data_IF_755850843248
#
_entry.id   IF_755850843248
#
_cell.length_a   1.000
_cell.length_b   1.000
_cell.length_c   1.000
_cell.angle_alpha   90.00
_cell.angle_beta   90.00
_cell.angle_gamma   90.00
#
_symmetry.space_group_name_H-M   'P 1'
#
loop_
_entity.id
_entity.type
_entity.pdbx_description
1 polymer ?
#
# COMPACT_ATOMS: atom_id res chain seq x y z
N UNK A 1 -6.08 1.13 -16.34
CA UNK A 1 -4.75 1.62 -15.44
C UNK A 1 -4.51 2.95 -15.20
N UNK A 2 -3.85 3.16 -14.30
CA UNK A 2 -3.29 4.42 -13.90
C UNK A 2 -1.85 3.84 -14.17
N UNK A 3 -0.86 4.62 -14.83
CA UNK A 3 0.52 4.58 -13.89
C UNK A 3 0.98 5.25 -12.92
N UNK A 4 2.09 4.67 -12.18
CA UNK A 4 2.51 5.16 -11.24
C UNK A 4 4.40 4.73 -10.79
N UNK A 5 4.51 5.76 -9.99
CA UNK A 5 6.06 5.20 -10.26
C UNK A 5 6.45 5.01 -8.72
N UNK A 6 6.68 4.06 -8.02
CA UNK A 6 7.36 3.71 -6.42
C UNK A 6 8.77 3.46 -6.72
N UNK A 7 9.18 4.01 -5.34
CA UNK A 7 11.07 3.70 -4.73
C UNK A 7 10.21 2.74 -3.48
N UNK A 8 11.38 1.79 -3.98
CA UNK A 8 11.32 0.44 -3.65
C UNK A 8 13.28 0.25 -3.63
N UNK A 9 13.29 -0.29 -1.92
CA UNK A 9 14.51 -1.19 -1.96
C UNK A 9 15.14 -1.71 -2.72
N UNK A 10 16.09 -1.71 -3.19
CA UNK A 10 17.05 -2.80 -4.19
C UNK A 10 16.84 -4.06 -3.68
N UNK A 11 17.00 -4.95 -2.83
CA UNK A 11 16.85 -5.84 -2.45
C UNK A 11 15.48 -6.42 -2.90
N UNK A 12 14.32 -5.62 -1.95
CA UNK A 12 13.35 -6.15 -2.55
C UNK A 12 12.98 -5.97 -4.64
N UNK A 13 13.76 -5.13 -5.03
CA UNK A 13 13.62 -5.29 -6.21
C UNK A 13 14.02 -6.59 -7.10
N UNK A 14 14.91 -7.20 -6.41
CA UNK A 14 15.68 -8.63 -7.13
C UNK A 14 14.47 -9.67 -6.78
N UNK A 15 14.64 -9.65 -5.61
CA UNK A 15 13.55 -10.86 -5.15
C UNK A 15 12.17 -10.99 -5.68
N UNK A 16 11.64 -9.81 -6.49
CA UNK A 16 10.23 -9.30 -7.39
C UNK A 16 10.78 -9.72 -8.60
N UNK A 17 11.44 -9.25 -9.07
CA UNK A 17 12.71 -9.85 -10.68
C UNK A 17 13.11 -11.07 -10.55
N UNK A 18 13.52 -11.85 -9.58
CA UNK A 18 13.53 -13.60 -9.74
C UNK A 18 12.09 -14.26 -9.48
N UNK A 19 11.34 -13.92 -8.72
CA UNK A 19 9.84 -14.12 -8.95
C UNK A 19 9.31 -13.94 -9.97
N UNK A 20 9.69 -13.13 -10.98
CA UNK A 20 8.93 -12.84 -11.81
C UNK A 20 9.48 -13.72 -12.97
N UNK A 21 10.46 -13.86 -12.99
CA UNK A 21 11.12 -14.94 -13.91
C UNK A 21 10.94 -16.02 -13.68
N UNK A 22 11.42 -16.48 -12.83
CA UNK A 22 10.41 -17.88 -11.96
C UNK A 22 8.83 -17.76 -12.61
N UNK A 23 7.76 -17.41 -12.62
CA UNK A 23 6.37 -17.09 -13.10
C UNK A 23 6.06 -16.81 -14.16
N UNK A 24 7.41 -16.63 -14.78
CA UNK A 24 7.03 -15.87 -16.41
C UNK A 24 6.06 -14.90 -16.82
N UNK A 25 5.97 -13.61 -15.47
CA UNK A 25 4.70 -12.47 -15.45
C UNK A 25 6.19 -11.33 -16.02
N UNK A 26 5.46 -10.46 -16.30
CA UNK A 26 5.81 -9.01 -15.78
C UNK A 26 5.95 -8.79 -14.15
N UNK A 27 6.71 -8.22 -13.82
CA UNK A 27 7.39 -7.52 -12.38
C UNK A 27 6.15 -6.32 -12.09
N UNK A 28 5.08 -5.83 -12.69
CA UNK A 28 4.06 -4.95 -12.66
C UNK A 28 2.64 -5.68 -12.22
N UNK A 29 3.07 -7.11 -13.10
CA UNK A 29 1.57 -8.22 -12.37
C UNK A 29 1.80 -8.92 -10.95
N UNK A 30 2.90 -9.14 -10.54
CA UNK A 30 3.49 -9.84 -9.47
C UNK A 30 2.90 -8.81 -8.11
N UNK A 31 3.82 -6.96 -8.53
CA UNK A 31 3.61 -6.29 -7.80
C UNK A 31 1.60 -5.91 -7.61
N UNK A 32 1.11 -5.88 -8.51
CA UNK A 32 -0.19 -5.90 -8.78
C UNK A 32 -0.80 -6.80 -8.05
N UNK A 33 -0.58 -7.91 -8.17
CA UNK A 33 -1.52 -9.30 -7.11
C UNK A 33 -1.00 -9.08 -6.13
N UNK A 34 0.28 -8.56 -5.38
CA UNK A 34 0.70 -8.06 -4.33
C UNK A 34 -0.44 -7.14 -3.40
N UNK A 35 0.01 -5.83 -3.99
CA UNK A 35 -1.41 -4.83 -3.78
C UNK A 35 -2.26 -5.00 -3.12
N UNK A 36 -3.52 -5.79 -4.55
CA UNK A 36 -4.82 -6.65 -4.01
C UNK A 36 -4.96 -7.29 -3.19
N UNK A 37 -3.65 -8.13 -2.98
CA UNK A 37 -3.79 -9.21 -1.45
C UNK A 37 -3.69 -7.95 -0.40
N UNK A 38 -2.93 -7.48 -0.51
CA UNK A 38 -2.64 -6.50 0.89
C UNK A 38 -3.96 -5.61 1.40
N UNK A 39 -4.59 -4.90 0.02
CA UNK A 39 -5.44 -4.44 -0.06
C UNK A 39 -6.83 -5.28 0.68
N UNK A 40 -7.08 -6.26 0.07
CA UNK A 40 -8.09 -7.31 0.67
C UNK A 40 -7.90 -7.61 1.99
N UNK A 41 -6.58 -7.95 2.08
CA UNK A 41 -6.93 -8.63 3.84
C UNK A 41 -7.10 -7.03 4.88
N UNK A 42 -6.19 -5.87 4.54
CA UNK A 42 -6.71 -4.86 5.43
C UNK A 42 -8.04 -4.74 5.01
N UNK A 43 -9.07 -4.72 3.96
CA UNK A 43 -10.15 -4.70 4.34
C UNK A 43 -10.67 -5.25 5.34
N UNK A 44 -10.39 -6.91 5.28
CA UNK A 44 -11.15 -7.81 5.74
C UNK A 44 -10.63 -7.19 7.33
N UNK A 45 -9.91 -6.96 7.50
CA UNK A 45 -9.59 -6.11 8.91
C UNK A 45 -10.40 -5.10 9.63
N UNK A 46 -10.60 -4.06 8.55
CA UNK A 46 -11.80 -3.39 8.82
C UNK A 46 -12.98 -3.69 8.67
N UNK A 47 -13.61 -4.72 7.84
CA UNK A 47 -14.83 -5.06 8.18
C UNK A 47 -15.31 -5.01 9.21
N UNK A 48 -14.27 -5.91 10.66
CA UNK A 48 -14.78 -5.81 11.95
C UNK A 48 -15.26 -4.59 12.84
N UNK A 49 -14.79 -3.98 11.86
CA UNK A 49 -14.63 -2.26 12.41
C UNK A 49 -16.18 -1.55 12.08
N UNK A 50 -16.73 -2.28 10.35
CA UNK A 50 -17.30 -1.43 9.74
C UNK A 50 -18.63 -1.95 9.66
N UNK A 51 -18.96 -2.68 10.50
CA UNK A 51 -21.01 -3.60 10.78
C UNK A 51 -21.86 -1.94 10.96
N UNK A 52 -20.95 -0.73 11.50
CA UNK A 52 -21.88 0.59 11.96
C UNK A 52 -21.44 1.72 10.29
N UNK A 53 -21.03 1.12 9.74
CA UNK A 53 -20.71 2.88 9.05
C UNK A 53 -20.85 2.17 7.31
N UNK A 54 -21.73 2.26 6.76
CA UNK A 54 -22.11 2.92 5.29
C UNK A 54 -22.01 2.24 4.03
N UNK A 55 -22.39 1.45 3.32
CA UNK A 55 -23.00 1.12 2.25
C UNK A 55 -22.92 2.55 1.88
N UNK A 56 -21.83 3.13 0.69
CA UNK A 56 -21.88 4.21 0.17
C UNK A 56 -20.30 4.33 -0.69
N UNK A 57 -20.32 4.64 -1.93
CA UNK A 57 -19.72 3.99 -3.31
C UNK A 57 -19.16 5.71 -3.32
N UNK A 58 -18.36 6.17 -2.48
CA UNK A 58 -17.21 6.95 -2.85
C UNK A 58 -16.00 6.49 -2.96
N UNK A 59 -14.72 7.18 -3.88
CA UNK A 59 -13.61 6.50 -4.10
C UNK A 59 -12.72 7.87 -3.87
N UNK A 60 -12.82 8.04 -2.79
CA UNK A 60 -11.98 9.79 -3.30
C UNK A 60 -11.36 9.64 -1.60
N UNK A 61 -11.07 8.49 -0.89
CA UNK A 61 -10.63 9.05 1.17
C UNK A 61 -9.23 8.05 1.30
N UNK A 62 -8.57 8.36 0.21
CA UNK A 62 -7.20 7.45 0.56
C UNK A 62 -6.02 8.55 0.21
N UNK A 63 -6.46 9.46 -0.61
CA UNK A 63 -4.92 10.59 -0.51
C UNK A 63 -4.72 11.14 0.78
N UNK A 64 -5.17 11.53 1.75
CA UNK A 64 -5.16 12.11 2.62
C UNK A 64 -4.62 11.70 3.82
N UNK A 65 -3.82 10.06 3.87
CA UNK A 65 -3.19 9.72 5.17
C UNK A 65 -1.38 9.95 5.37
N UNK A 66 -0.71 10.10 4.30
CA UNK A 66 0.64 10.16 4.34
C UNK A 66 1.08 11.71 5.00
N UNK A 67 0.12 12.79 5.30
CA UNK A 67 0.70 13.76 5.60
C UNK A 67 0.43 13.61 7.56
N UNK A 68 -0.40 13.03 7.84
CA UNK A 68 -0.38 12.68 9.37
C UNK A 68 0.98 12.39 9.97
N UNK A 69 1.36 11.47 9.17
CA UNK A 69 2.31 10.36 9.57
C UNK A 69 3.77 11.46 9.56
N UNK A 70 3.96 12.25 9.18
CA UNK A 70 5.16 12.94 8.99
C UNK A 70 5.52 14.25 10.14
N UNK A 71 3.92 14.44 10.57
CA UNK A 71 4.06 15.52 11.49
C UNK A 71 4.65 14.97 13.13
N UNK A 72 4.40 13.74 13.49
CA UNK A 72 4.43 13.13 14.57
C UNK A 72 6.69 12.76 14.94
N UNK A 73 6.81 12.47 13.68
CA UNK A 73 8.56 12.63 13.42
C UNK A 73 9.21 13.38 13.62
N UNK A 74 8.38 15.19 13.31
CA UNK A 74 9.01 15.90 13.54
C UNK A 74 9.30 16.63 14.88
N UNK A 75 8.01 16.18 15.83
CA UNK A 75 7.59 16.66 17.17
C UNK A 75 8.95 16.10 18.56
N UNK A 76 9.75 15.31 18.09
CA UNK A 76 10.70 14.27 18.62
C UNK A 76 12.07 14.97 18.60
N UNK A 77 12.37 16.39 17.79
CA UNK A 77 13.71 16.25 17.67
C UNK A 77 13.95 18.02 18.14
N UNK A 78 12.78 18.42 19.04
CA UNK A 78 12.89 19.52 19.42
C UNK A 78 13.07 19.81 21.35
N UNK A 79 13.39 18.96 21.89
CA UNK A 79 13.74 18.91 23.57
C UNK A 79 15.00 18.58 23.43
N UNK A 80 16.09 18.92 23.50
CA UNK A 80 17.22 19.07 24.54
C UNK A 80 18.23 20.27 24.65
#
# INVERSE_FOLDING_TARGET
MKRTTIFIDEEIYYDIKELAEEDQKAISEILREALVRYLKERKKKKKLSIIGIAESGRKDIAERHEEILWQEAKNRKGNS
#
